data_IF_880713864078
#
_entry.id   IF_880713864078
#
_cell.length_a   1.000
_cell.length_b   1.000
_cell.length_c   1.000
_cell.angle_alpha   90.00
_cell.angle_beta   90.00
_cell.angle_gamma   90.00
#
_symmetry.space_group_name_H-M   'P 1'
#
loop_
_entity.id
_entity.type
_entity.pdbx_description
1 polymer ?
#
# COMPACT_ATOMS: atom_id res chain seq x y z
N UNK A 1 -3.20 11.74 -17.40
CA UNK A 1 -3.51 10.56 -16.36
C UNK A 1 -2.60 10.71 -15.39
N UNK A 2 -2.71 10.68 -14.12
CA UNK A 2 -2.06 10.52 -13.18
C UNK A 2 -0.89 9.50 -13.22
N UNK A 3 0.43 9.78 -12.82
CA UNK A 3 1.22 8.88 -12.83
C UNK A 3 1.83 8.63 -11.45
N UNK A 4 2.22 7.12 -11.08
CA UNK A 4 2.56 7.01 -9.44
C UNK A 4 2.82 7.87 -8.71
N UNK A 5 3.79 8.92 -8.96
CA UNK A 5 4.20 10.15 -8.46
C UNK A 5 3.18 11.18 -7.87
N UNK A 6 2.02 11.57 -8.96
CA UNK A 6 1.16 12.27 -8.56
C UNK A 6 0.10 11.59 -7.19
N UNK A 7 -0.10 10.34 -7.57
CA UNK A 7 -0.77 9.51 -6.72
C UNK A 7 -0.50 9.75 -5.57
N UNK A 8 0.99 9.50 -5.38
CA UNK A 8 1.45 8.86 -3.46
C UNK A 8 1.31 10.48 -3.05
N UNK A 9 1.74 11.51 -3.85
CA UNK A 9 2.09 12.77 -3.20
C UNK A 9 1.11 13.70 -3.18
N UNK A 10 -0.25 13.17 -1.97
CA UNK A 10 -1.21 13.63 -1.49
C UNK A 10 -1.31 14.13 -0.51
N UNK A 11 -2.29 15.01 0.34
CA UNK A 11 -2.10 15.94 1.61
C UNK A 11 -2.42 14.49 2.41
N UNK A 12 -2.81 13.40 2.23
CA UNK A 12 -3.39 12.54 3.19
C UNK A 12 -2.68 11.54 3.37
N UNK A 13 -2.53 10.33 3.94
CA UNK A 13 -1.71 8.94 3.50
C UNK A 13 -1.61 8.11 2.62
N UNK A 14 -0.95 7.63 1.81
CA UNK A 14 -1.38 6.75 0.57
C UNK A 14 -0.67 5.14 1.11
N UNK A 15 -1.64 4.20 1.33
CA UNK A 15 -0.63 3.06 1.06
C UNK A 15 -1.03 2.45 0.29
N UNK A 16 -0.11 1.63 -0.50
CA UNK A 16 0.32 1.24 -1.76
C UNK A 16 0.26 -0.27 -1.09
N UNK A 17 -0.60 -1.13 -1.75
CA UNK A 17 0.00 -2.58 -1.93
C UNK A 17 0.22 -3.48 -3.11
N UNK A 18 1.15 -3.29 -3.55
CA UNK A 18 2.01 -4.31 -4.68
C UNK A 18 1.75 -5.58 -4.34
N UNK A 19 0.85 -6.58 -5.00
CA UNK A 19 0.51 -7.89 -5.53
C UNK A 19 0.51 -8.20 -6.51
N UNK A 20 0.23 -9.72 -6.40
CA UNK A 20 0.49 -10.52 -8.11
C UNK A 20 -1.16 -11.44 -7.82
N UNK A 21 -2.01 -11.92 -8.64
CA UNK A 21 -2.73 -12.20 -8.88
C UNK A 21 -2.43 -14.04 -8.35
N UNK A 22 -1.17 -14.01 -8.82
CA UNK A 22 -1.18 -15.71 -8.34
C UNK A 22 -0.83 -15.83 -6.46
N UNK A 23 -0.73 -14.88 -6.11
CA UNK A 23 -0.22 -14.68 -5.07
C UNK A 23 -1.10 -15.35 -3.51
N UNK A 24 -0.98 -16.20 -3.23
CA UNK A 24 -1.60 -16.61 -1.73
C UNK A 24 -2.13 -15.20 -0.88
N UNK A 25 -0.87 -15.11 -0.25
CA UNK A 25 -0.57 -13.86 0.92
C UNK A 25 -1.25 -12.69 0.33
N UNK A 26 -1.28 -12.65 -0.88
CA UNK A 26 -1.83 -11.36 -1.20
C UNK A 26 -3.79 -11.56 -1.49
N UNK A 27 -4.18 -12.54 -1.08
CA UNK A 27 -5.31 -12.58 -1.32
C UNK A 27 -6.09 -12.39 0.09
N UNK A 28 -5.09 -13.20 0.96
CA UNK A 28 -5.22 -12.87 2.62
C UNK A 28 -5.10 -10.97 3.01
N UNK A 29 -4.33 -10.48 2.22
CA UNK A 29 -4.09 -9.11 2.52
C UNK A 29 -5.30 -7.96 2.26
N UNK A 30 -5.96 -8.60 1.05
CA UNK A 30 -7.15 -7.62 0.66
C UNK A 30 -8.09 -7.69 1.67
N UNK A 31 -8.47 -9.14 2.44
CA UNK A 31 -9.70 -8.53 3.37
C UNK A 31 -9.12 -7.23 4.58
N UNK A 32 -8.06 -7.41 4.98
CA UNK A 32 -7.59 -6.90 6.17
C UNK A 32 -7.68 -5.31 5.46
N UNK A 33 -7.29 -5.09 3.97
CA UNK A 33 -6.88 -3.48 3.69
C UNK A 33 -8.22 -3.22 3.47
N UNK A 34 -9.19 -4.11 3.34
CA UNK A 34 -10.84 -3.57 3.54
C UNK A 34 -11.17 -3.10 5.17
N UNK A 35 -10.84 -3.71 5.92
CA UNK A 35 -11.59 -3.39 7.17
C UNK A 35 -10.51 -2.28 7.42
N UNK A 36 -9.24 -2.03 6.91
CA UNK A 36 -8.36 -0.75 7.65
C UNK A 36 -9.19 0.54 6.79
N UNK A 37 -9.81 0.23 5.67
CA UNK A 37 -10.05 1.59 4.94
C UNK A 37 -11.54 1.60 5.84
N UNK A 38 -12.36 0.74 5.88
CA UNK A 38 -13.52 0.86 6.41
C UNK A 38 -13.43 1.74 8.24
N UNK A 39 -12.49 1.28 8.67
CA UNK A 39 -11.82 2.21 10.01
C UNK A 39 -11.95 3.80 9.52
N UNK A 40 -10.59 3.75 8.98
CA UNK A 40 -10.13 4.95 8.98
C UNK A 40 -10.31 5.76 7.64
N UNK A 41 -11.60 5.36 6.80
CA UNK A 41 -12.13 6.12 5.76
C UNK A 41 -11.76 7.30 4.77
N UNK A 42 -12.03 8.77 5.14
CA UNK A 42 -11.00 9.23 4.29
C UNK A 42 -9.68 9.72 4.69
N UNK A 43 -9.39 8.91 5.77
CA UNK A 43 -8.10 9.45 6.35
C UNK A 43 -6.80 8.87 5.65
N UNK A 44 -6.96 7.98 4.91
CA UNK A 44 -6.00 7.50 4.10
C UNK A 44 -6.65 6.81 2.76
N UNK A 45 -5.56 6.89 1.88
CA UNK A 45 -6.14 6.24 0.03
C UNK A 45 -5.12 4.76 0.35
N UNK A 46 -5.94 4.02 -0.10
CA UNK A 46 -5.39 2.49 -0.10
C UNK A 46 -5.14 2.62 -1.66
N UNK A 47 -4.50 2.05 -2.33
CA UNK A 47 -4.39 1.64 -3.89
C UNK A 47 -3.54 0.60 -4.05
N UNK A 48 -4.04 -0.52 -4.97
CA UNK A 48 -3.48 -1.69 -5.30
C UNK A 48 -2.94 -1.77 -6.10
N UNK A 49 -1.29 -2.10 -6.51
CA UNK A 49 -0.65 -2.49 -7.70
C UNK A 49 -0.53 -3.85 -8.30
N UNK A 50 -0.65 -4.03 -9.11
CA UNK A 50 -0.15 -5.42 -9.90
C UNK A 50 1.12 -5.37 -10.43
N UNK A 51 1.82 -6.22 -9.78
CA UNK A 51 3.73 -5.74 -9.97
C UNK A 51 3.66 -6.98 -11.29
N UNK A 52 2.82 -8.18 -12.10
CA UNK A 52 2.70 -8.29 -13.34
C UNK A 52 2.44 -7.62 -14.26
N UNK A 53 1.68 -6.64 -14.04
CA UNK A 53 1.27 -5.62 -14.85
C UNK A 53 2.12 -4.34 -14.70
N UNK A 54 2.48 -4.44 -13.89
CA UNK A 54 3.69 -3.05 -13.79
C UNK A 54 5.10 -3.26 -13.52
N UNK A 55 5.43 -4.06 -14.02
CA UNK A 55 6.38 -4.84 -14.07
C UNK A 55 8.01 -3.42 -13.56
N UNK A 56 8.08 -2.38 -14.51
CA UNK A 56 8.83 -1.07 -14.70
C UNK A 56 8.73 -0.31 -12.79
N UNK A 57 7.61 -0.06 -13.01
CA UNK A 57 7.17 0.46 -11.35
C UNK A 57 7.56 0.02 -10.15
N UNK A 58 7.16 -1.93 -10.64
CA UNK A 58 7.63 -2.47 -9.25
C UNK A 58 8.94 -2.81 -9.18
N UNK A 59 9.86 -2.41 -10.13
CA UNK A 59 11.20 -2.83 -10.26
C UNK A 59 11.86 -1.26 -10.00
N UNK A 60 11.20 0.12 -10.01
CA UNK A 60 11.37 1.10 -9.50
C UNK A 60 11.66 1.05 -8.01
N UNK A 61 10.38 1.20 -7.42
CA UNK A 61 9.70 0.88 -6.17
C UNK A 61 11.34 -0.10 -4.92
N UNK A 62 12.02 -0.78 -5.79
CA UNK A 62 12.46 -2.09 -5.95
C UNK A 62 11.59 -3.53 -4.75
N UNK A 63 10.25 -3.64 -5.21
CA UNK A 63 9.43 -5.03 -4.89
C UNK A 63 9.90 -5.83 -5.27
N UNK A 64 10.32 -6.88 -4.34
CA UNK A 64 11.30 -8.16 -4.89
C UNK A 64 9.95 -9.19 -4.38
N UNK A 65 8.67 -8.94 -4.15
CA UNK A 65 8.28 -10.11 -2.98
C UNK A 65 6.65 -9.25 -3.13
N UNK A 66 5.99 -10.54 -3.18
CA UNK A 66 4.51 -9.74 -3.05
C UNK A 66 3.95 -10.96 -1.46
N UNK A 67 3.05 -9.77 -0.71
CA UNK A 67 2.54 -8.52 -0.95
C UNK A 67 3.78 -7.78 -0.53
N UNK A 68 3.86 -6.48 -0.63
CA UNK A 68 4.96 -5.68 -0.35
C UNK A 68 3.94 -4.13 0.41
N UNK A 69 3.79 -3.84 1.29
CA UNK A 69 2.74 -2.69 1.87
C UNK A 69 3.92 -1.50 1.68
N UNK A 70 3.76 0.02 1.22
CA UNK A 70 4.56 1.10 0.96
C UNK A 70 3.51 2.05 2.02
N UNK A 71 4.02 2.72 2.65
CA UNK A 71 2.91 4.00 3.40
C UNK A 71 3.84 5.06 2.85
N UNK A 72 2.80 5.87 1.93
CA UNK A 72 3.73 7.65 1.57
C UNK A 72 2.99 8.19 2.40
N UNK A 73 3.88 9.51 2.21
CA UNK A 73 2.99 10.54 3.60
C UNK A 73 3.55 11.63 2.31
N UNK A 74 2.81 12.68 2.02
CA UNK A 74 3.38 14.10 1.13
C UNK A 74 4.38 13.41 0.10
N UNK A 75 3.93 12.26 -0.60
CA UNK A 75 4.85 11.58 -1.72
C UNK A 75 6.28 11.40 -0.82
N UNK A 76 6.55 11.25 0.18
CA UNK A 76 7.52 10.17 0.88
C UNK A 76 7.25 8.96 1.07
N UNK A 77 7.72 7.99 1.27
CA UNK A 77 8.01 6.59 1.86
C UNK A 77 8.29 6.61 3.16
N UNK A 78 7.70 6.72 4.40
CA UNK A 78 7.87 6.50 6.07
C UNK A 78 7.52 5.30 6.53
N UNK A 79 7.01 4.63 5.54
CA UNK A 79 7.04 3.10 6.03
C UNK A 79 6.71 1.81 4.76
N UNK A 80 7.61 0.74 5.14
CA UNK A 80 7.17 -0.57 4.10
C UNK A 80 7.88 -2.03 4.72
N UNK A 81 6.88 -2.56 4.41
CA UNK A 81 7.02 -4.16 4.54
C UNK A 81 6.66 -5.48 4.28
N UNK A 82 7.18 -6.18 3.64
CA UNK A 82 6.14 -7.18 2.80
C UNK A 82 6.42 -8.56 3.49
N UNK A 83 5.06 -9.48 3.08
CA UNK A 83 4.74 -10.35 3.57
C UNK A 83 3.11 -9.83 4.33
N UNK A 84 2.68 -10.71 5.29
CA UNK A 84 1.18 -10.11 5.60
C UNK A 84 1.16 -9.37 7.11
N UNK A 85 0.87 -8.31 6.55
CA UNK A 85 0.38 -7.51 8.00
C UNK A 85 -0.71 -7.46 8.51
N UNK A 86 -0.71 -7.64 10.11
CA UNK A 86 -1.85 -7.30 10.61
C UNK A 86 -3.10 -5.94 10.56
N UNK A 87 -4.31 -5.57 10.60
CA UNK A 87 -4.58 -4.53 10.67
C UNK A 87 -4.74 -3.51 11.69
N UNK A 88 -4.51 -4.05 13.08
CA UNK A 88 -3.89 -3.32 14.01
C UNK A 88 -2.54 -2.01 13.71
N UNK A 89 -1.66 -2.99 13.27
CA UNK A 89 -0.29 -2.33 12.75
C UNK A 89 -0.47 -1.47 11.87
N UNK A 90 -1.23 -1.81 10.83
CA UNK A 90 -1.54 -0.51 9.59
C UNK A 90 -2.04 0.51 10.22
N UNK A 91 -3.27 0.32 10.94
CA UNK A 91 -3.75 1.52 11.52
C UNK A 91 -3.37 1.96 12.84
N UNK A 92 -1.82 1.33 13.33
CA UNK A 92 -1.34 2.25 14.38
C UNK A 92 -0.72 3.15 13.56
N UNK A 93 0.51 2.50 12.37
CA UNK A 93 1.14 3.23 11.89
C UNK A 93 0.57 4.63 10.91
N UNK A 94 -0.56 4.28 10.43
CA UNK A 94 -1.08 5.54 9.93
C UNK A 94 -1.79 6.64 10.75
N UNK A 95 -2.14 6.49 12.16
CA UNK A 95 -2.46 6.90 13.43
C UNK A 95 -1.33 8.17 13.54
N UNK A 96 -0.04 7.20 13.44
CA UNK A 96 0.87 8.02 14.18
C UNK A 96 1.38 8.89 13.33
N UNK A 97 1.29 9.34 11.94
CA UNK A 97 1.92 10.55 10.62
C UNK A 97 0.50 11.28 10.40
N UNK A 98 -0.48 10.96 10.99
CA UNK A 98 -1.28 11.34 10.57
C UNK A 98 -1.91 12.87 11.53
#
# INVERSE_FOLDING_TARGET
MSNFSEIINQPKPVLVDFFAEWCGPCKMMSPILKEVKDELGENVSIIKIDVDKNPSLASQYKVRGVPTLVLYNKGQQVWRQSGLVQKREIVSIIQKIS
#
